data_IF_394882071993
#
_entry.id   IF_394882071993
#
_cell.length_a   1.000
_cell.length_b   1.000
_cell.length_c   1.000
_cell.angle_alpha   90.00
_cell.angle_beta   90.00
_cell.angle_gamma   90.00
#
_symmetry.space_group_name_H-M   'P 1'
#
loop_
_entity.id
_entity.type
_entity.pdbx_description
1 polymer ?
#
# COMPACT_ATOMS: atom_id res chain seq x y z
N UNK A 1 -6.90 -22.74 -28.25
CA UNK A 1 -6.35 -23.04 -27.15
C UNK A 1 -5.53 -22.40 -26.43
N UNK A 2 -5.52 -21.59 -25.06
CA UNK A 2 -4.54 -20.82 -24.75
C UNK A 2 -3.77 -21.59 -23.73
N UNK A 3 -2.43 -21.30 -23.38
CA UNK A 3 -1.93 -22.31 -22.84
C UNK A 3 -2.10 -21.76 -21.06
N UNK A 4 -2.40 -23.14 -20.55
CA UNK A 4 -2.34 -22.83 -19.41
C UNK A 4 -1.07 -22.40 -18.67
N UNK A 5 -1.80 -21.19 -17.70
CA UNK A 5 -1.41 -20.78 -16.86
C UNK A 5 -0.78 -20.83 -15.49
N UNK A 6 0.69 -21.29 -15.64
CA UNK A 6 1.57 -22.06 -14.60
C UNK A 6 2.29 -21.22 -14.29
N UNK A 7 3.04 -20.07 -14.70
CA UNK A 7 3.87 -18.73 -14.59
C UNK A 7 3.20 -17.21 -14.65
N UNK A 8 3.07 -16.66 -13.05
CA UNK A 8 2.87 -15.17 -13.04
C UNK A 8 3.82 -14.05 -12.44
N UNK A 9 3.61 -13.13 -13.29
CA UNK A 9 4.69 -12.32 -13.09
C UNK A 9 4.13 -10.91 -12.48
N UNK A 10 4.21 -10.89 -11.33
CA UNK A 10 3.64 -9.62 -10.96
C UNK A 10 4.61 -8.44 -11.08
N UNK A 11 4.33 -7.18 -11.26
CA UNK A 11 4.92 -5.96 -11.39
C UNK A 11 4.67 -4.61 -10.50
N UNK A 12 5.20 -3.97 -9.58
CA UNK A 12 5.19 -3.22 -9.13
C UNK A 12 6.50 -1.79 -9.96
N UNK A 13 5.30 -1.29 -10.79
CA UNK A 13 6.15 -0.55 -11.53
C UNK A 13 7.08 0.95 -10.82
N UNK A 14 8.00 1.38 -11.17
CA UNK A 14 8.08 2.70 -10.53
C UNK A 14 7.80 4.33 -11.10
N UNK A 15 7.96 4.80 -10.52
CA UNK A 15 7.77 6.15 -11.04
C UNK A 15 8.75 6.66 -12.58
N UNK A 16 8.51 7.86 -13.57
CA UNK A 16 8.91 7.38 -14.54
C UNK A 16 10.07 8.69 -14.14
N UNK A 17 9.65 9.87 -13.00
CA UNK A 17 10.63 10.52 -12.86
C UNK A 17 11.15 10.13 -11.00
N UNK A 18 12.28 10.78 -10.78
CA UNK A 18 12.99 10.66 -9.04
C UNK A 18 11.98 11.52 -8.39
N UNK A 19 11.66 10.37 -7.05
CA UNK A 19 10.96 10.96 -5.92
C UNK A 19 11.45 10.66 -4.96
N UNK A 20 10.46 10.61 -3.72
CA UNK A 20 11.25 9.99 -1.86
C UNK A 20 11.30 8.72 -2.21
N UNK A 21 10.10 8.09 -2.62
CA UNK A 21 10.09 6.63 -2.68
C UNK A 21 11.22 5.64 -3.75
N UNK A 22 11.87 6.50 -4.75
CA UNK A 22 13.16 6.23 -5.46
C UNK A 22 14.04 6.25 -4.53
N UNK A 23 14.02 6.56 -4.11
CA UNK A 23 15.13 6.36 -2.66
C UNK A 23 15.27 5.82 -1.40
N UNK A 24 13.75 5.56 -1.43
CA UNK A 24 13.06 4.58 -0.08
C UNK A 24 12.50 3.47 -0.51
N UNK A 25 12.71 2.24 -1.06
CA UNK A 25 11.88 1.58 -1.74
C UNK A 25 11.29 0.80 -0.48
N UNK A 26 10.15 1.19 -0.34
CA UNK A 26 8.76 0.22 0.61
C UNK A 26 8.11 -0.40 -0.46
N UNK A 27 7.81 -1.75 -0.15
CA UNK A 27 7.10 -3.05 -1.57
C UNK A 27 5.87 -2.51 -1.19
N UNK A 28 4.99 -2.17 -1.76
CA UNK A 28 3.83 -2.51 -1.66
C UNK A 28 2.80 -3.65 -1.80
N UNK A 29 2.22 -3.77 -0.91
CA UNK A 29 1.86 -5.13 -0.04
C UNK A 29 1.15 -5.74 -1.10
N UNK A 30 0.17 -4.91 -2.08
CA UNK A 30 -0.36 -6.27 -2.69
C UNK A 30 0.12 -7.00 -3.57
N UNK A 31 0.96 -6.38 -4.42
CA UNK A 31 1.70 -7.63 -5.43
C UNK A 31 2.05 -8.55 -4.19
N UNK A 32 2.44 -8.65 -3.30
CA UNK A 32 3.35 -9.60 -2.72
C UNK A 32 2.10 -10.79 -2.18
N UNK A 33 0.94 -10.04 -1.60
CA UNK A 33 -0.37 -10.43 -0.79
C UNK A 33 -0.87 -11.80 -2.09
N UNK A 34 -1.16 -11.11 -3.43
CA UNK A 34 -1.71 -11.60 -4.21
C UNK A 34 -0.38 -12.90 -5.18
N UNK A 35 0.71 -12.50 -4.84
CA UNK A 35 1.35 -13.41 -5.44
C UNK A 35 1.55 -14.69 -4.69
N UNK A 36 1.19 -14.23 -3.30
CA UNK A 36 1.83 -15.68 -2.33
C UNK A 36 -0.09 -16.67 -2.27
N UNK A 37 -1.30 -15.65 -2.31
CA UNK A 37 -2.56 -16.68 -2.99
C UNK A 37 -2.45 -17.25 -4.35
N UNK A 38 -1.70 -16.64 -5.35
CA UNK A 38 -1.42 -17.22 -6.65
C UNK A 38 -0.64 -18.86 -5.79
N UNK A 39 0.48 -18.52 -5.34
CA UNK A 39 1.80 -19.31 -5.24
C UNK A 39 1.38 -20.92 -4.21
N UNK A 40 -0.05 -20.21 -3.42
CA UNK A 40 -0.46 -21.24 -2.31
C UNK A 40 -1.48 -22.00 -3.54
N UNK A 41 -1.72 -21.56 -4.37
CA UNK A 41 -2.44 -22.47 -5.55
C UNK A 41 -1.81 -23.34 -6.47
N UNK A 42 -0.67 -23.35 -6.39
CA UNK A 42 0.67 -24.21 -6.97
C UNK A 42 1.35 -23.96 -8.42
N UNK A 43 0.79 -22.03 -8.38
CA UNK A 43 1.60 -21.62 -9.33
C UNK A 43 3.00 -21.57 -8.66
N UNK A 44 3.57 -20.57 -10.03
CA UNK A 44 5.34 -20.58 -9.90
C UNK A 44 5.26 -19.05 -10.35
N UNK A 45 5.16 -18.28 -8.60
CA UNK A 45 5.10 -16.76 -8.79
C UNK A 45 6.31 -15.70 -8.55
N UNK A 46 6.71 -14.64 -9.63
CA UNK A 46 7.18 -13.56 -9.16
C UNK A 46 7.21 -12.32 -9.17
N UNK A 47 7.32 -12.11 -8.37
CA UNK A 47 7.18 -10.18 -7.97
C UNK A 47 8.14 -9.53 -8.34
N UNK A 48 8.41 -8.63 -9.00
CA UNK A 48 9.36 -7.53 -9.13
C UNK A 48 9.19 -6.10 -8.77
N UNK A 49 9.39 -5.61 -8.12
CA UNK A 49 9.40 -4.42 -7.78
C UNK A 49 10.86 -3.07 -8.36
N UNK A 50 10.37 -2.42 -9.28
CA UNK A 50 11.71 -1.93 -10.11
C UNK A 50 12.22 -0.86 -9.06
N UNK A 51 11.69 -0.59 -8.26
CA UNK A 51 12.07 0.54 -6.69
C UNK A 51 13.09 -0.53 -6.48
N UNK A 52 13.30 -1.42 -5.95
CA UNK A 52 13.75 -2.65 -5.44
C UNK A 52 15.27 -3.11 -6.10
N UNK A 53 14.60 -3.80 -7.76
CA UNK A 53 15.70 -4.17 -8.34
C UNK A 53 14.67 -4.02 -9.70
N UNK A 54 14.78 -3.24 -10.82
CA UNK A 54 14.14 -3.14 -11.79
C UNK A 54 15.17 -3.93 -13.19
N UNK A 55 14.74 -5.85 -13.71
CA UNK A 55 15.46 -6.20 -14.77
C UNK A 55 15.39 -5.69 -16.21
N UNK A 56 16.40 -5.89 -16.61
CA UNK A 56 15.43 -6.34 -18.26
C UNK A 56 14.97 -7.06 -18.58
N UNK A 57 13.97 -6.39 -18.95
CA UNK A 57 12.74 -7.97 -18.77
C UNK A 57 13.14 -8.64 -20.41
N UNK A 58 13.46 -8.12 -21.24
CA UNK A 58 13.93 -9.00 -22.27
C UNK A 58 14.73 -9.83 -21.23
N UNK A 59 15.60 -9.76 -20.85
CA UNK A 59 16.31 -10.45 -20.34
C UNK A 59 16.33 -11.41 -18.79
N UNK A 60 14.81 -11.52 -18.68
CA UNK A 60 14.58 -11.94 -17.35
C UNK A 60 14.27 -13.56 -17.71
N UNK A 61 14.99 -14.52 -16.95
CA UNK A 61 15.12 -15.79 -17.01
C UNK A 61 13.43 -15.69 -15.58
N UNK A 62 12.65 -15.53 -16.34
CA UNK A 62 11.21 -15.90 -16.03
C UNK A 62 10.13 -15.58 -17.48
N UNK A 63 9.58 -16.58 -18.32
CA UNK A 63 8.54 -16.66 -18.88
C UNK A 63 7.09 -16.86 -18.55
N UNK A 64 6.06 -15.47 -18.28
CA UNK A 64 5.29 -15.33 -17.69
C UNK A 64 3.85 -16.23 -18.44
N UNK A 65 3.19 -16.73 -18.04
CA UNK A 65 1.70 -17.30 -19.06
C UNK A 65 0.88 -15.99 -18.39
N UNK A 66 1.18 -15.02 -17.71
CA UNK A 66 -0.03 -14.05 -16.86
C UNK A 66 0.98 -12.66 -16.30
N UNK A 67 0.81 -11.93 -16.34
CA UNK A 67 1.12 -10.21 -15.88
C UNK A 67 0.35 -9.50 -15.26
N UNK A 68 0.37 -9.21 -14.05
CA UNK A 68 -0.29 -8.60 -13.28
C UNK A 68 0.75 -7.81 -12.82
N UNK A 69 -0.22 -6.38 -12.92
CA UNK A 69 0.18 -4.78 -12.79
C UNK A 69 -0.24 -3.97 -11.61
N UNK A 70 0.46 -3.40 -10.74
CA UNK A 70 -0.22 -2.96 -9.59
C UNK A 70 0.20 -1.92 -9.74
N UNK A 71 -0.47 -0.76 -9.88
CA UNK A 71 0.08 0.62 -10.16
C UNK A 71 -1.39 1.90 -9.50
N UNK A 72 0.00 3.36 -9.28
CA UNK A 72 -0.51 4.30 -8.19
C UNK A 72 -0.91 5.09 -9.41
N UNK A 73 -1.50 6.42 -9.47
CA UNK A 73 -1.24 6.98 -10.65
C UNK A 73 0.25 7.82 -11.25
N UNK A 74 1.27 8.10 -9.91
CA UNK A 74 2.61 8.04 -10.58
C UNK A 74 3.49 7.24 -11.43
N UNK A 75 2.54 6.08 -11.07
CA UNK A 75 3.27 4.65 -11.67
C UNK A 75 2.13 4.16 -13.36
N UNK A 76 1.60 4.51 -13.25
CA UNK A 76 0.64 4.38 -14.16
C UNK A 76 0.98 4.67 -15.48
N UNK A 77 1.83 5.79 -16.12
CA UNK A 77 2.53 5.39 -17.79
C UNK A 77 3.39 4.45 -17.74
N UNK A 78 4.35 4.09 -16.61
CA UNK A 78 5.13 2.83 -16.44
C UNK A 78 4.91 1.79 -16.83
N UNK A 79 3.12 1.64 -16.00
CA UNK A 79 2.56 0.21 -16.20
C UNK A 79 1.73 0.15 -17.31
N UNK A 80 1.50 1.11 -17.53
CA UNK A 80 1.07 1.22 -19.55
C UNK A 80 2.07 0.67 -20.20
N UNK A 81 3.08 1.03 -20.53
CA UNK A 81 4.43 0.72 -20.88
C UNK A 81 4.11 -0.97 -20.84
N UNK A 82 4.93 -1.22 -19.54
CA UNK A 82 4.78 -2.46 -19.43
C UNK A 82 3.57 -3.54 -20.30
N UNK A 83 2.49 -2.92 -19.85
CA UNK A 83 1.31 -3.81 -20.47
C UNK A 83 1.05 -3.76 -21.75
N UNK A 84 1.61 -2.71 -22.61
CA UNK A 84 1.65 -2.42 -24.20
C UNK A 84 2.90 -4.01 -24.09
N UNK A 85 3.94 -3.40 -23.89
CA UNK A 85 4.99 -4.78 -23.82
C UNK A 85 4.91 -5.97 -23.66
N UNK A 86 3.75 -6.51 -22.79
CA UNK A 86 3.61 -7.86 -22.54
C UNK A 86 2.80 -8.41 -23.70
N UNK A 87 1.38 -7.65 -23.77
CA UNK A 87 0.21 -7.80 -24.69
C UNK A 87 0.92 -8.14 -26.50
N UNK A 88 1.96 -6.96 -26.59
CA UNK A 88 2.38 -7.15 -28.41
C UNK A 88 3.50 -8.39 -27.91
N UNK A 89 3.17 -9.49 -27.15
CA UNK A 89 4.32 -10.57 -26.89
C UNK A 89 3.19 -11.54 -26.89
N UNK A 90 2.03 -11.82 -27.12
CA UNK A 90 0.60 -11.90 -26.63
C UNK A 90 0.28 -13.05 -25.20
N UNK A 91 1.20 -12.44 -24.06
CA UNK A 91 0.86 -12.13 -22.96
C UNK A 91 -0.30 -11.82 -22.15
N UNK A 92 -1.18 -12.85 -21.41
CA UNK A 92 -2.33 -11.33 -21.25
C UNK A 92 -1.86 -10.57 -19.86
N UNK A 93 -2.55 -9.54 -19.80
CA UNK A 93 -2.25 -8.68 -18.81
C UNK A 93 -3.24 -8.23 -17.57
N UNK A 94 -3.41 -8.24 -16.66
CA UNK A 94 -4.13 -8.24 -15.76
C UNK A 94 -3.99 -6.66 -15.19
N UNK A 95 -4.49 -5.72 -15.21
CA UNK A 95 -3.79 -4.33 -14.28
C UNK A 95 -4.62 -4.14 -13.04
N UNK A 96 -4.06 -3.83 -11.94
CA UNK A 96 -4.79 -3.68 -10.57
C UNK A 96 -4.39 -2.09 -9.64
N UNK A 97 -4.52 -1.93 -8.42
CA UNK A 97 -4.56 -1.11 -7.44
C UNK A 97 -5.36 0.45 -7.53
N UNK A 98 -4.75 1.40 -7.18
CA UNK A 98 -5.89 2.63 -6.96
C UNK A 98 -6.29 3.68 -7.92
N UNK A 99 -4.95 3.23 -9.27
CA UNK A 99 -5.37 3.98 -10.07
C UNK A 99 -6.24 3.58 -11.36
N UNK A 100 -5.77 2.22 -11.76
CA UNK A 100 -6.73 0.97 -12.37
C UNK A 100 -7.71 1.01 -11.92
N UNK A 101 -8.55 0.93 -10.27
CA UNK A 101 -9.61 0.87 -10.02
C UNK A 101 -10.76 2.14 -10.19
N UNK A 102 -10.17 2.81 -10.66
CA UNK A 102 -10.62 4.93 -10.50
C UNK A 102 -10.99 5.25 -12.12
N UNK A 103 -9.48 4.79 -13.29
CA UNK A 103 -9.38 4.49 -14.02
C UNK A 103 -9.27 3.77 -15.32
N UNK A 104 -10.40 3.08 -15.16
CA UNK A 104 -10.37 1.82 -15.56
C UNK A 104 -10.45 1.26 -16.83
N UNK A 105 -11.16 2.31 -18.14
CA UNK A 105 -11.60 2.69 -19.76
C UNK A 105 -9.52 2.69 -19.73
N UNK A 106 -9.13 3.75 -19.35
CA UNK A 106 -7.50 3.84 -20.15
C UNK A 106 -6.66 2.54 -19.46
N UNK A 107 -6.93 2.36 -18.06
CA UNK A 107 -5.77 0.96 -17.61
C UNK A 107 -6.25 -0.02 -19.00
N UNK A 108 -7.75 -0.12 -19.47
CA UNK A 108 -8.30 -1.58 -20.65
C UNK A 108 -7.33 -1.33 -21.99
N UNK A 109 -6.85 0.06 -22.16
CA UNK A 109 -6.51 0.27 -23.58
C UNK A 109 -5.03 -0.53 -23.22
N UNK A 110 -4.26 -0.50 -22.31
CA UNK A 110 -2.92 -1.50 -22.11
C UNK A 110 -3.01 -2.50 -21.58
N UNK A 111 -4.34 -2.81 -21.11
CA UNK A 111 -4.69 -4.31 -20.53
C UNK A 111 -5.84 -4.99 -21.10
N UNK A 112 -5.49 -6.62 -20.62
CA UNK A 112 -6.74 -7.45 -21.28
C UNK A 112 -7.78 -7.38 -20.14
N UNK A 113 -7.36 -7.25 -18.93
CA UNK A 113 -8.50 -6.97 -17.69
C UNK A 113 -7.78 -5.97 -16.44
N UNK A 114 -8.60 -5.72 -15.97
CA UNK A 114 -8.60 -5.01 -14.78
C UNK A 114 -9.42 -5.22 -13.50
N UNK A 115 -8.70 -5.22 -12.10
CA UNK A 115 -8.85 -5.81 -11.24
C UNK A 115 -9.28 -4.81 -10.58
N UNK A 116 -10.45 -4.11 -10.18
CA UNK A 116 -10.96 -2.88 -9.20
C UNK A 116 -10.88 -3.06 -7.58
N UNK A 117 -10.64 -2.59 -6.92
CA UNK A 117 -10.59 -2.53 -5.56
C UNK A 117 -9.74 -3.99 -4.80
N UNK A 118 -10.15 -4.45 -3.97
CA UNK A 118 -9.47 -5.65 -3.21
C UNK A 118 -9.06 -7.29 -4.22
N UNK A 119 -8.03 -7.49 -4.85
CA UNK A 119 -7.70 -8.40 -5.70
C UNK A 119 -7.91 -9.67 -4.79
N UNK A 120 -8.40 -9.80 -3.66
CA UNK A 120 -7.89 -11.12 -3.12
C UNK A 120 -8.47 -12.57 -3.67
N UNK A 121 -9.54 -12.31 -3.93
CA UNK A 121 -10.36 -13.49 -4.59
C UNK A 121 -10.91 -13.61 -6.09
N UNK A 122 -10.62 -12.34 -6.36
CA UNK A 122 -11.43 -11.98 -8.11
C UNK A 122 -10.00 -12.74 -8.82
N UNK A 123 -8.87 -11.95 -8.51
CA UNK A 123 -7.81 -12.58 -9.07
C UNK A 123 -7.39 -14.16 -9.04
N UNK A 124 -7.61 -14.90 -8.25
CA UNK A 124 -7.81 -16.23 -8.84
C UNK A 124 -8.88 -16.61 -9.00
N UNK A 125 -9.95 -15.51 -8.90
CA UNK A 125 -11.14 -16.25 -9.90
C UNK A 125 -11.22 -16.25 -11.19
N UNK A 126 -10.46 -14.81 -11.49
CA UNK A 126 -10.10 -15.27 -12.43
C UNK A 126 -8.93 -16.18 -13.77
N UNK A 127 -7.77 -16.06 -13.00
CA UNK A 127 -7.16 -17.01 -13.35
C UNK A 127 -7.77 -18.57 -13.32
N UNK A 128 -8.64 -19.13 -12.30
CA UNK A 128 -9.46 -20.29 -12.90
C UNK A 128 -10.09 -20.17 -14.08
N UNK A 129 -10.57 -19.07 -14.41
CA UNK A 129 -11.50 -19.17 -15.39
C UNK A 129 -10.60 -19.31 -17.25
N UNK A 130 -9.17 -18.03 -16.71
CA UNK A 130 -8.11 -18.11 -17.92
C UNK A 130 -8.09 -19.69 -17.67
N UNK A 131 -7.66 -20.63 -17.22
CA UNK A 131 -6.79 -21.47 -17.19
C UNK A 131 -8.00 -23.46 -17.57
N UNK A 132 -9.02 -23.17 -16.93
CA UNK A 132 -10.62 -24.37 -17.81
C UNK A 132 -10.33 -23.56 -19.33
N UNK A 133 -10.50 -22.48 -19.55
CA UNK A 133 -11.27 -21.61 -21.16
C UNK A 133 -12.84 -22.02 -20.59
N UNK A 134 -13.11 -22.34 -19.71
CA UNK A 134 -14.86 -22.27 -19.42
C UNK A 134 -15.34 -21.30 -18.22
N UNK A 135 -16.20 -20.79 -17.85
CA UNK A 135 -16.87 -19.90 -17.12
C UNK A 135 -17.50 -18.66 -17.71
N UNK A 136 -18.11 -17.88 -16.68
CA UNK A 136 -18.79 -16.79 -16.65
C UNK A 136 -17.65 -15.44 -16.21
N UNK A 137 -17.12 -14.57 -17.27
CA UNK A 137 -16.22 -13.49 -16.77
C UNK A 137 -16.86 -12.81 -15.69
N UNK A 138 -18.43 -12.08 -16.45
CA UNK A 138 -19.64 -11.61 -15.67
C UNK A 138 -19.91 -11.94 -14.66
N UNK A 139 -19.18 -13.21 -13.87
CA UNK A 139 -19.87 -13.93 -12.49
C UNK A 139 -18.37 -13.54 -11.77
N UNK A 140 -16.93 -13.17 -12.10
CA UNK A 140 -15.99 -12.54 -11.01
C UNK A 140 -16.08 -11.10 -10.61
N UNK A 141 -16.74 -10.79 -9.63
CA UNK A 141 -16.99 -9.15 -8.81
C UNK A 141 -15.25 -8.95 -8.76
N UNK A 142 -15.25 -7.40 -8.47
CA UNK A 142 -14.32 -6.75 -8.90
C UNK A 142 -13.49 -6.24 -10.54
N UNK A 143 -14.23 -7.85 -11.62
CA UNK A 143 -13.51 -7.44 -12.83
C UNK A 143 -13.58 -6.53 -13.55
N UNK A 144 -12.97 -6.11 -14.44
CA UNK A 144 -13.47 -4.82 -15.50
C UNK A 144 -12.97 -5.69 -16.94
N UNK A 145 -13.33 -5.62 -18.06
CA UNK A 145 -12.89 -6.23 -18.99
C UNK A 145 -13.84 -5.46 -20.52
N UNK A 146 -12.83 -5.61 -21.67
CA UNK A 146 -13.97 -5.03 -22.97
C UNK A 146 -14.33 -6.40 -23.27
N UNK A 147 -15.52 -6.44 -23.80
CA UNK A 147 -16.52 -7.32 -24.85
C UNK A 147 -16.37 -7.01 -26.26
N UNK A 148 -15.09 -6.71 -27.14
CA UNK A 148 -15.14 -6.42 -28.37
C UNK A 148 -15.01 -4.85 -27.52
N UNK A 149 -15.57 -4.04 -28.27
CA UNK A 149 -15.57 -2.42 -27.73
C UNK A 149 -16.15 -1.90 -26.80
N UNK A 150 -16.96 -2.56 -26.08
CA UNK A 150 -17.59 -2.64 -25.05
C UNK A 150 -17.01 -2.56 -23.40
N UNK A 151 -16.83 -1.88 -22.62
CA UNK A 151 -16.63 -1.82 -21.92
C UNK A 151 -17.78 -2.77 -20.55
N UNK A 152 -17.42 -3.74 -20.16
CA UNK A 152 -17.68 -4.53 -18.93
C UNK A 152 -17.19 -4.43 -17.74
N UNK A 153 -17.64 -3.59 -17.04
CA UNK A 153 -16.87 -3.68 -15.82
C UNK A 153 -18.90 -4.61 -14.88
N UNK A 154 -17.79 -5.21 -13.47
CA UNK A 154 -18.54 -5.93 -12.98
C UNK A 154 -18.42 -5.72 -11.73
N UNK A 155 -20.14 -5.75 -10.84
CA UNK A 155 -19.96 -4.94 -9.43
C UNK A 155 -18.80 -5.27 -8.51
N UNK A 156 -18.48 -4.30 -7.91
CA UNK A 156 -17.65 -4.42 -6.76
C UNK A 156 -18.12 -5.20 -5.27
N UNK A 157 -17.05 -6.27 -5.26
CA UNK A 157 -17.80 -7.43 -4.07
C UNK A 157 -17.62 -6.45 -2.43
N UNK A 158 -18.86 -7.04 -1.66
CA UNK A 158 -18.54 -6.75 -0.50
C UNK A 158 -16.84 -7.41 -0.22
N UNK A 159 -16.47 -6.14 1.17
CA UNK A 159 -15.35 -6.59 1.50
C UNK A 159 -14.99 -7.52 2.52
N UNK A 160 -13.81 -8.38 2.56
CA UNK A 160 -13.75 -9.57 3.59
C UNK A 160 -13.55 -9.19 4.72
N UNK A 161 -14.63 -9.53 5.40
CA UNK A 161 -14.43 -8.75 7.01
C UNK A 161 -13.42 -8.95 8.01
N UNK A 162 -13.12 -10.56 7.76
CA UNK A 162 -11.92 -11.40 8.64
C UNK A 162 -10.74 -11.28 7.91
N UNK A 163 -9.93 -10.40 8.15
CA UNK A 163 -8.46 -9.90 7.21
C UNK A 163 -7.51 -11.67 7.82
N UNK A 164 -7.95 -12.38 8.78
CA UNK A 164 -6.68 -13.62 9.22
C UNK A 164 -7.36 -14.94 7.94
N UNK A 165 -8.47 -14.53 7.22
CA UNK A 165 -8.43 -15.56 6.07
C UNK A 165 -7.54 -15.39 4.92
N UNK A 166 -6.80 -14.21 4.80
CA UNK A 166 -5.88 -14.59 3.51
C UNK A 166 -4.82 -14.85 4.44
N UNK A 167 -3.64 -15.47 3.17
CA UNK A 167 -1.87 -15.65 3.38
C UNK A 167 -1.40 -14.56 4.15
N UNK A 168 -0.42 -14.85 4.70
CA UNK A 168 0.73 -14.19 5.17
C UNK A 168 1.68 -13.66 3.96
N UNK A 169 2.14 -12.56 3.75
CA UNK A 169 2.57 -12.07 2.27
C UNK A 169 4.14 -12.97 2.28
N UNK A 170 4.43 -13.70 1.38
CA UNK A 170 5.90 -14.36 0.86
C UNK A 170 6.63 -13.43 0.10
N UNK A 171 7.60 -12.55 1.41
CA UNK A 171 8.36 -11.66 0.72
C UNK A 171 9.65 -12.85 -0.24
N UNK A 172 10.08 -14.17 -0.09
CA UNK A 172 10.72 -14.81 -0.92
C UNK A 172 9.99 -14.58 -2.44
N UNK A 173 8.89 -14.74 -2.88
CA UNK A 173 8.94 -13.89 -4.42
C UNK A 173 9.25 -13.41 -4.83
N UNK A 174 9.76 -11.70 -3.88
CA UNK A 174 10.13 -10.45 -4.46
C UNK A 174 11.53 -11.03 -5.04
N UNK A 175 11.92 -10.73 -6.76
CA UNK A 175 12.92 -11.08 -7.11
C UNK A 175 13.87 -9.47 -6.78
N UNK A 176 15.48 -10.35 -6.80
CA UNK A 176 16.21 -9.71 -6.09
C UNK A 176 16.34 -8.86 -4.64
N UNK A 177 15.44 -9.42 -4.23
CA UNK A 177 15.30 -8.31 -3.14
C UNK A 177 16.24 -7.80 -1.91
N UNK A 178 17.36 -8.79 -2.09
CA UNK A 178 18.78 -8.17 -1.48
C UNK A 178 19.48 -7.05 -2.44
N UNK A 179 19.11 -6.91 -3.20
CA UNK A 179 20.11 -6.33 -4.32
C UNK A 179 20.50 -4.40 -3.98
N UNK A 180 19.41 -3.64 -2.86
CA UNK A 180 19.78 -2.96 -2.58
C UNK A 180 20.47 -2.32 -1.48
N UNK A 181 21.41 -2.99 -0.94
CA UNK A 181 22.28 -3.31 0.86
C UNK A 181 21.22 -3.66 1.83
N UNK A 182 21.05 -5.01 1.23
CA UNK A 182 20.26 -5.71 2.83
C UNK A 182 18.49 -5.66 2.89
N UNK A 183 17.70 -6.05 3.01
CA UNK A 183 16.39 -6.47 2.98
C UNK A 183 15.92 -4.92 3.98
N UNK A 184 15.83 -4.28 2.97
CA UNK A 184 15.86 -2.71 4.09
C UNK A 184 14.55 -2.14 4.63
N UNK A 185 13.54 -2.60 3.61
CA UNK A 185 11.81 -2.39 4.49
C UNK A 185 11.12 -3.43 3.74
N UNK A 186 10.36 -4.24 5.02
CA UNK A 186 9.03 -4.38 4.83
C UNK A 186 8.55 -3.82 5.14
N UNK A 187 6.65 -4.47 4.02
CA UNK A 187 5.48 -3.57 4.70
C UNK A 187 4.16 -4.99 5.15
N UNK A 188 3.87 -4.78 6.49
CA UNK A 188 3.11 -5.03 7.31
C UNK A 188 1.35 -4.60 6.63
N UNK A 189 0.53 -4.75 7.21
CA UNK A 189 -0.71 -4.35 6.97
C UNK A 189 -1.38 -4.96 8.60
N UNK A 190 -1.70 -4.25 9.25
CA UNK A 190 -2.50 -4.64 10.37
C UNK A 190 -3.98 -4.20 10.02
N UNK A 191 -4.35 -3.46 9.41
CA UNK A 191 -6.01 -3.20 9.17
C UNK A 191 -5.69 -2.25 7.67
N UNK A 192 -7.19 -2.70 7.48
CA UNK A 192 -7.87 -2.09 5.86
C UNK A 192 -9.07 -1.09 6.09
N UNK A 193 -9.19 0.09 5.70
CA UNK A 193 -10.17 0.81 5.56
C UNK A 193 -10.27 1.85 6.16
N UNK A 194 -11.32 2.95 6.63
CA UNK A 194 -10.98 4.53 7.19
C UNK A 194 -12.27 5.25 7.30
N UNK A 195 -12.60 5.54 8.48
CA UNK A 195 -14.16 6.19 8.67
C UNK A 195 -14.13 7.48 8.24
N UNK A 196 -13.10 7.88 8.58
CA UNK A 196 -12.59 9.24 7.85
C UNK A 196 -13.09 9.80 6.93
N UNK A 197 -13.53 11.26 6.65
CA UNK A 197 -13.90 11.74 5.22
C UNK A 197 -13.11 12.43 4.73
N UNK A 198 -12.23 12.79 4.64
CA UNK A 198 -11.33 13.82 4.67
C UNK A 198 -11.06 13.87 3.12
N UNK A 199 -11.43 15.21 2.34
CA UNK A 199 -12.30 15.55 1.14
C UNK A 199 -11.30 14.45 -0.07
N UNK A 200 -9.82 15.01 0.10
CA UNK A 200 -8.93 14.28 -0.75
C UNK A 200 -8.38 13.36 -0.77
N UNK A 201 -8.87 12.02 -0.03
CA UNK A 201 -8.71 10.94 0.60
C UNK A 201 -8.96 9.87 -0.43
N UNK A 202 -8.38 8.86 -0.78
CA UNK A 202 -9.23 7.57 -1.72
C UNK A 202 -9.55 6.59 -0.98
N UNK A 203 -8.94 6.46 -0.02
CA UNK A 203 -9.14 5.43 0.83
C UNK A 203 -10.15 4.83 1.18
N UNK A 204 -11.35 5.23 1.66
CA UNK A 204 -12.82 5.34 1.69
C UNK A 204 -13.44 4.49 0.56
N UNK A 205 -12.78 5.29 -0.65
CA UNK A 205 -13.26 4.57 -2.08
C UNK A 205 -12.65 3.18 -2.35
N UNK A 206 -11.76 2.76 -2.12
CA UNK A 206 -11.07 1.81 -2.43
C UNK A 206 -11.21 0.70 -1.57
N UNK A 207 -10.85 0.67 0.17
CA UNK A 207 -10.97 -0.17 1.16
C UNK A 207 -12.35 0.01 2.13
N UNK A 208 -13.31 0.62 1.67
CA UNK A 208 -14.73 1.18 2.78
C UNK A 208 -14.22 2.18 4.12
N UNK A 209 -15.08 2.42 4.67
CA UNK A 209 -15.97 3.35 5.70
C UNK A 209 -15.58 2.50 6.80
N UNK A 210 -15.22 0.97 7.24
CA UNK A 210 -15.10 0.18 8.40
C UNK A 210 -13.72 -0.34 8.35
N UNK A 211 -13.40 0.44 9.63
CA UNK A 211 -11.90 -0.67 9.64
C UNK A 211 -12.14 -2.24 9.73
N UNK A 212 -11.05 -2.99 9.23
CA UNK A 212 -11.11 -4.28 9.49
C UNK A 212 -10.08 -4.80 9.88
N UNK A 213 -9.49 -5.91 10.52
CA UNK A 213 -8.19 -5.83 11.09
C UNK A 213 -7.60 -7.18 11.05
N UNK A 214 -6.35 -7.58 10.83
CA UNK A 214 -5.67 -8.69 11.36
C UNK A 214 -5.37 -8.57 12.20
N UNK A 215 -5.90 -10.08 13.11
CA UNK A 215 -5.54 -10.03 14.60
C UNK A 215 -3.93 -9.94 15.17
N UNK A 216 -4.07 -9.42 16.61
CA UNK A 216 -2.40 -9.23 16.91
C UNK A 216 -1.52 -10.41 16.70
N UNK A 217 -2.14 -11.46 16.76
CA UNK A 217 -1.43 -12.99 16.83
C UNK A 217 -0.74 -13.15 15.03
N UNK A 218 -2.03 -12.83 14.17
CA UNK A 218 -1.24 -12.47 13.05
C UNK A 218 -0.21 -12.20 12.68
N UNK A 219 -0.54 -10.63 13.52
CA UNK A 219 0.39 -9.92 13.19
C UNK A 219 1.85 -10.17 13.65
N UNK A 220 1.86 -10.60 14.88
CA UNK A 220 2.98 -11.10 15.30
C UNK A 220 3.97 -12.44 14.42
N UNK A 221 3.21 -13.71 14.46
CA UNK A 221 3.45 -14.36 12.63
C UNK A 221 4.02 -13.80 11.82
N UNK A 222 3.48 -12.77 11.09
CA UNK A 222 3.94 -11.96 10.02
C UNK A 222 5.26 -11.25 10.66
N UNK A 223 5.04 -10.20 11.62
CA UNK A 223 6.50 -9.47 12.58
C UNK A 223 7.66 -10.89 11.95
N UNK A 224 7.63 -12.09 13.01
CA UNK A 224 8.28 -13.35 12.90
C UNK A 224 9.23 -13.50 11.80
N UNK A 225 8.15 -13.87 10.41
CA UNK A 225 8.25 -14.61 9.05
C UNK A 225 9.32 -13.62 8.22
N UNK A 226 8.33 -12.24 8.54
CA UNK A 226 9.15 -11.52 7.46
C UNK A 226 9.63 -10.21 7.95
N UNK A 227 8.99 -9.45 9.22
CA UNK A 227 9.50 -8.63 9.75
C UNK A 227 11.17 -8.00 10.35
N UNK A 228 11.45 -9.52 10.58
CA UNK A 228 12.22 -9.45 11.60
C UNK A 228 13.85 -10.41 10.51
N UNK A 229 13.65 -10.67 9.20
CA UNK A 229 14.34 -10.27 7.76
C UNK A 229 14.74 -8.83 7.81
N UNK A 230 14.16 -8.01 7.94
CA UNK A 230 14.42 -7.00 7.00
C UNK A 230 14.78 -5.91 8.35
N UNK A 231 15.68 -4.65 7.67
CA UNK A 231 16.39 -3.86 9.02
C UNK A 231 15.07 -2.85 9.40
N UNK A 232 13.69 -2.58 8.41
CA UNK A 232 13.01 -1.93 9.17
C UNK A 232 11.41 -2.61 8.58
N UNK A 233 10.68 -2.27 9.35
CA UNK A 233 9.11 -2.45 9.28
C UNK A 233 8.66 -1.67 8.74
N UNK A 234 7.76 -1.05 8.06
CA UNK A 234 6.52 -0.44 7.59
C UNK A 234 5.13 -0.79 7.84
N UNK A 235 4.96 -0.44 9.00
CA UNK A 235 2.79 -0.88 8.89
C UNK A 235 2.38 0.15 8.24
N UNK A 236 1.98 -0.43 7.00
CA UNK A 236 1.39 0.40 5.57
C UNK A 236 -0.06 0.57 5.62
N UNK A 237 -0.62 0.75 6.98
CA UNK A 237 -1.81 1.10 7.37
C UNK A 237 -1.90 2.65 6.83
N UNK A 238 -3.34 2.91 6.68
CA UNK A 238 -3.93 4.17 6.47
C UNK A 238 -4.04 4.62 7.76
N UNK A 239 -3.91 4.30 8.40
CA UNK A 239 -3.74 5.28 10.30
C UNK A 239 -3.71 3.56 11.17
N UNK A 240 -2.99 3.63 11.63
CA UNK A 240 -1.84 2.37 12.36
C UNK A 240 -2.91 2.46 13.67
N UNK A 241 -2.78 3.64 14.65
CA UNK A 241 -3.27 3.86 15.45
C UNK A 241 -4.94 4.09 15.45
N UNK A 242 -5.35 3.01 14.75
CA UNK A 242 -7.20 3.86 14.33
C UNK A 242 -7.99 2.71 15.54
N UNK A 243 -7.17 1.48 16.33
CA UNK A 243 -7.82 0.60 17.48
C UNK A 243 -6.68 1.22 18.19
N UNK A 244 -6.54 2.03 19.14
CA UNK A 244 -4.89 2.28 20.24
C UNK A 244 -5.20 1.33 21.05
N UNK A 245 -6.08 0.65 21.63
CA UNK A 245 -6.12 -0.50 22.44
C UNK A 245 -5.33 -2.10 22.11
N UNK A 246 -5.91 -2.20 20.48
CA UNK A 246 -5.13 -3.29 19.57
C UNK A 246 -4.07 -2.68 19.73
N UNK A 247 -3.20 -1.39 19.17
CA UNK A 247 -1.89 -1.47 19.32
C UNK A 247 -0.97 -1.30 20.11
N UNK A 248 -1.89 -1.33 21.81
CA UNK A 248 -0.84 -1.15 22.74
C UNK A 248 -0.72 -2.72 22.70
N UNK A 249 -1.37 -3.34 22.88
CA UNK A 249 -1.83 -4.88 22.52
C UNK A 249 -0.58 -5.83 21.87
N UNK A 250 -0.57 -5.45 20.45
CA UNK A 250 0.44 -5.14 19.60
C UNK A 250 1.92 -5.03 20.48
N UNK A 251 1.87 -3.52 20.90
CA UNK A 251 3.33 -3.22 21.14
C UNK A 251 3.68 -4.23 22.59
N UNK A 252 3.09 -4.18 23.65
CA UNK A 252 3.25 -5.18 24.40
C UNK A 252 3.53 -6.87 24.07
N UNK A 253 3.08 -7.55 23.40
CA UNK A 253 3.33 -8.47 22.56
C UNK A 253 4.65 -8.66 22.04
N UNK A 254 5.05 -7.59 21.46
CA UNK A 254 6.60 -7.44 20.74
C UNK A 254 7.51 -7.03 21.65
N UNK A 255 6.97 -6.97 23.21
CA UNK A 255 7.97 -6.45 23.65
C UNK A 255 7.91 -7.43 24.55
N UNK A 256 6.88 -8.35 25.10
CA UNK A 256 6.97 -9.78 25.80
C UNK A 256 7.74 -10.85 25.29
N UNK A 257 7.63 -10.88 23.50
CA UNK A 257 8.45 -11.72 22.88
C UNK A 257 10.04 -10.92 22.87
N UNK A 258 10.18 -10.13 23.03
CA UNK A 258 11.54 -9.42 23.14
C UNK A 258 12.06 -9.40 21.88
N UNK A 259 11.26 -8.97 20.24
CA UNK A 259 11.40 -8.99 19.26
C UNK A 259 12.06 -7.30 19.15
N UNK A 260 13.02 -7.54 18.12
CA UNK A 260 14.15 -5.95 18.58
C UNK A 260 13.85 -6.14 16.83
N UNK A 261 13.42 -4.76 16.12
CA UNK A 261 13.46 -3.87 15.09
C UNK A 261 13.06 -2.87 15.03
N UNK A 262 13.10 -2.14 14.60
CA UNK A 262 13.03 -0.70 14.13
C UNK A 262 11.66 -0.84 13.29
N UNK A 263 10.33 -0.12 13.09
CA UNK A 263 9.13 0.33 12.52
C UNK A 263 9.06 1.83 12.49
N UNK A 264 8.09 2.12 11.76
CA UNK A 264 7.45 3.27 11.08
C UNK A 264 5.88 3.24 10.82
N UNK A 265 4.77 3.85 10.91
CA UNK A 265 3.71 3.85 10.85
C UNK A 265 3.05 5.13 9.81
N UNK A 266 2.23 5.55 9.56
CA UNK A 266 1.22 6.32 9.32
C UNK A 266 0.24 6.22 10.78
N UNK A 267 0.15 7.76 11.11
CA UNK A 267 -0.81 8.07 12.07
C UNK A 267 -1.42 9.34 11.98
N UNK A 268 -3.02 9.35 13.05
CA UNK A 268 -3.14 10.76 12.92
C UNK A 268 -2.76 11.36 13.77
N UNK A 269 -2.68 13.13 14.28
CA UNK A 269 -2.67 13.53 15.00
C UNK A 269 -3.08 13.56 16.20
N UNK A 270 -4.39 12.71 16.49
CA UNK A 270 -4.97 12.57 17.36
C UNK A 270 -4.47 11.17 18.39
N UNK A 271 -3.58 10.43 17.70
CA UNK A 271 -2.77 9.01 19.01
C UNK A 271 -1.31 9.85 19.85
N UNK A 272 -1.25 11.45 19.64
CA UNK A 272 -0.48 11.78 20.57
C UNK A 272 -1.09 12.38 21.77
N UNK A 273 -2.09 12.41 21.58
CA UNK A 273 -3.13 12.22 22.86
C UNK A 273 -3.07 10.85 24.03
N UNK A 274 -2.67 10.40 24.11
CA UNK A 274 -2.27 8.86 24.49
C UNK A 274 -0.80 8.57 24.56
N UNK A 275 -0.68 9.19 26.02
CA UNK A 275 0.91 9.14 26.52
C UNK A 275 1.59 7.26 26.49
N UNK A 276 0.21 6.74 27.40
CA UNK A 276 0.44 5.13 27.34
C UNK A 276 0.93 4.66 25.78
N UNK A 277 0.15 4.97 24.94
CA UNK A 277 0.21 4.43 24.00
C UNK A 277 1.83 4.62 23.44
N UNK A 278 1.99 6.12 23.09
CA UNK A 278 3.33 6.80 23.22
C UNK A 278 4.79 5.78 23.60
N UNK A 279 4.66 5.71 24.78
CA UNK A 279 5.35 5.05 25.61
C UNK A 279 5.47 3.61 25.09
N UNK A 280 4.45 2.81 24.97
CA UNK A 280 4.58 1.53 24.21
C UNK A 280 4.89 1.15 22.69
N UNK A 281 4.46 2.30 22.08
CA UNK A 281 5.38 2.73 20.53
C UNK A 281 6.34 2.51 20.50
N UNK A 282 7.21 3.74 21.29
CA UNK A 282 8.70 4.10 21.76
C UNK A 282 9.51 2.76 21.79
N UNK A 283 9.40 2.35 22.95
CA UNK A 283 9.65 1.10 23.84
C UNK A 283 9.38 -0.56 22.90
N UNK A 284 8.39 -0.56 22.06
CA UNK A 284 8.55 -1.56 20.60
C UNK A 284 9.63 -0.93 19.70
N UNK A 285 10.27 -0.38 19.82
CA UNK A 285 10.70 0.47 18.34
C UNK A 285 9.76 1.07 17.30
N UNK A 286 9.02 1.96 17.48
CA UNK A 286 8.67 2.94 16.89
C UNK A 286 10.31 4.10 16.56
N UNK A 287 10.42 4.09 15.76
CA UNK A 287 11.68 4.59 15.16
C UNK A 287 11.07 6.38 14.67
N UNK A 288 10.02 6.38 13.81
CA UNK A 288 9.53 7.50 13.37
C UNK A 288 7.44 7.07 13.06
N UNK A 289 7.33 8.37 12.92
CA UNK A 289 5.34 8.15 12.53
C UNK A 289 5.57 9.85 11.60
N UNK A 290 4.42 9.10 10.49
CA UNK A 290 4.44 9.63 9.46
C UNK A 290 2.70 10.43 9.78
N UNK A 291 2.75 11.09 9.72
CA UNK A 291 1.88 12.45 10.62
C UNK A 291 1.14 12.91 9.64
N UNK A 292 -0.29 12.54 8.69
CA UNK A 292 -0.81 13.79 7.92
C UNK A 292 -1.49 15.13 8.98
N UNK A 293 -0.57 16.04 8.74
CA UNK A 293 -0.42 17.40 9.11
C UNK A 293 -1.48 17.70 8.00
N UNK A 294 -1.40 17.99 6.85
CA UNK A 294 -1.63 18.65 5.45
C UNK A 294 -1.89 19.62 5.15
N UNK A 295 -1.81 20.45 6.57
CA UNK A 295 -2.06 22.44 6.23
C UNK A 295 -1.90 22.64 7.70
N UNK A 296 -0.97 24.29 7.34
CA UNK A 296 -1.07 24.79 8.78
C UNK A 296 -2.04 26.01 8.68
N UNK A 297 -2.96 25.88 7.84
CA UNK A 297 -3.87 26.86 7.20
C UNK A 297 -5.12 26.37 7.42
N UNK A 298 -5.92 26.84 9.07
CA UNK A 298 -7.04 26.64 9.55
C UNK A 298 -8.42 26.69 7.99
N UNK A 299 -8.23 27.05 7.52
CA UNK A 299 -8.89 27.55 5.90
C UNK A 299 -9.07 26.23 5.19
N UNK A 300 -8.14 25.72 4.99
CA UNK A 300 -7.63 24.79 4.20
C UNK A 300 -7.34 23.09 5.32
N UNK A 301 -7.38 23.47 5.82
CA UNK A 301 -7.62 22.19 6.84
C UNK A 301 -9.31 21.96 6.98
N UNK A 302 -10.35 23.08 7.19
CA UNK A 302 -11.78 22.85 7.13
C UNK A 302 -12.08 22.39 5.65
N UNK A 303 -11.43 22.95 4.46
CA UNK A 303 -11.69 22.90 3.17
C UNK A 303 -11.63 20.87 3.14
N UNK A 304 -10.62 20.49 3.89
CA UNK A 304 -10.11 19.15 3.81
C UNK A 304 -10.83 18.20 4.55
N UNK A 305 -11.83 18.88 5.59
CA UNK A 305 -12.90 18.51 6.60
C UNK A 305 -11.67 17.63 7.19
N UNK A 306 -10.36 18.25 7.84
CA UNK A 306 -9.51 17.50 9.00
C UNK A 306 -10.00 18.27 10.08
N UNK A 307 -10.32 17.48 11.08
CA UNK A 307 -10.41 17.55 12.82
C UNK A 307 -9.30 18.75 13.62
N UNK A 308 -8.46 18.36 13.10
CA UNK A 308 -7.01 18.76 13.99
C UNK A 308 -6.74 20.64 13.61
N UNK A 309 -6.61 21.09 14.92
CA UNK A 309 -5.87 22.40 14.80
C UNK A 309 -4.73 22.96 14.57
N UNK A 310 -4.33 24.04 14.41
CA UNK A 310 -2.32 24.06 14.12
C UNK A 310 -1.53 23.81 15.55
N UNK A 311 -2.53 24.61 16.67
CA UNK A 311 -2.16 24.21 18.21
C UNK A 311 -2.10 22.47 18.38
N UNK A 312 -3.05 21.72 17.81
CA UNK A 312 -3.03 20.10 18.07
C UNK A 312 -2.06 19.63 17.24
N UNK A 313 -1.56 20.28 16.28
CA UNK A 313 -0.51 19.82 15.33
C UNK A 313 0.96 20.11 15.88
N UNK A 314 0.93 21.36 16.41
CA UNK A 314 2.09 21.38 17.56
C UNK A 314 2.36 20.31 18.53
N UNK A 315 1.22 20.07 19.31
CA UNK A 315 1.11 19.56 20.63
C UNK A 315 1.66 17.38 20.09
N UNK A 316 1.10 17.29 18.94
CA UNK A 316 1.28 16.25 18.47
C UNK A 316 3.14 16.40 18.06
N UNK A 317 3.77 17.10 17.14
CA UNK A 317 4.79 16.75 17.04
C UNK A 317 5.83 16.66 19.06
N UNK A 318 6.01 17.70 19.66
CA UNK A 318 5.98 18.08 20.87
C UNK A 318 5.82 16.71 21.78
N UNK A 319 4.26 16.06 21.84
CA UNK A 319 4.47 14.69 22.39
C UNK A 319 5.08 13.20 21.91
N UNK A 320 5.78 13.17 20.83
CA UNK A 320 6.35 12.10 19.51
C UNK A 320 7.12 12.46 20.44
N UNK A 321 8.03 13.64 20.29
CA UNK A 321 9.14 14.07 20.38
C UNK A 321 9.63 13.33 21.70
N UNK A 322 8.71 14.10 22.80
CA UNK A 322 9.00 13.66 24.46
C UNK A 322 9.24 12.23 24.39
N UNK A 323 8.78 11.27 23.58
CA UNK A 323 9.04 9.74 23.73
C UNK A 323 10.16 9.23 22.96
N UNK A 324 10.89 10.53 22.52
CA UNK A 324 11.89 9.85 21.39
C UNK A 324 11.59 9.23 20.00
N UNK A 325 10.38 9.48 19.77
CA UNK A 325 9.38 9.03 18.45
C UNK A 325 10.10 10.47 17.69
N UNK A 326 10.61 9.89 16.08
CA UNK A 326 10.44 11.14 15.28
C UNK A 326 9.39 11.46 14.72
N UNK A 327 8.89 12.32 13.18
CA UNK A 327 8.09 12.83 13.25
C UNK A 327 8.24 13.59 11.22
N UNK A 328 8.24 13.01 10.64
CA UNK A 328 7.88 12.91 9.39
C UNK A 328 6.37 13.70 9.02
N UNK A 329 6.58 14.92 8.92
CA UNK A 329 5.29 15.86 8.63
C UNK A 329 4.91 15.73 7.28
N UNK A 330 3.70 15.59 7.22
CA UNK A 330 2.97 14.99 5.68
C UNK A 330 2.54 16.62 5.23
N UNK A 331 2.36 17.11 4.16
CA UNK A 331 1.50 18.07 4.25
C UNK A 331 1.42 18.93 2.35
N UNK A 332 0.18 19.20 1.96
CA UNK A 332 -0.31 19.18 0.70
C UNK A 332 -0.76 20.91 0.48
N UNK A 333 0.30 21.23 -0.06
CA UNK A 333 0.21 22.38 -1.03
C UNK A 333 -0.82 22.03 -2.08
N UNK A 334 -1.64 23.58 -2.38
CA UNK A 334 -2.37 23.73 -3.52
C UNK A 334 -3.37 23.99 -3.18
N UNK A 335 -4.02 23.90 -2.15
CA UNK A 335 -5.73 24.37 -1.66
C UNK A 335 -5.82 25.13 -2.59
N UNK A 336 -7.26 25.74 -2.79
CA UNK A 336 -8.11 26.93 -3.25
C UNK A 336 -7.97 28.08 -2.29
N UNK A 337 -7.50 27.50 -0.70
CA UNK A 337 -7.69 28.27 -0.05
C UNK A 337 -5.89 28.61 0.54
N UNK A 338 -5.09 28.13 -0.47
CA UNK A 338 -4.15 28.62 0.02
C UNK A 338 -3.14 29.63 -1.20
N UNK A 339 -2.13 30.47 -0.54
CA UNK A 339 -1.52 31.15 -0.94
C UNK A 339 -0.01 31.04 -0.60
N UNK A 340 0.26 31.93 -1.50
CA UNK A 340 1.80 31.74 -1.73
C UNK A 340 2.87 31.94 -0.02
N UNK A 341 2.35 32.79 1.22
CA UNK A 341 2.94 32.96 2.03
C UNK A 341 2.38 31.73 2.70
N UNK A 342 1.34 30.50 2.60
CA UNK A 342 1.30 29.53 3.45
C UNK A 342 2.38 28.94 3.51
N UNK A 343 3.40 28.45 2.26
CA UNK A 343 4.04 27.77 1.68
C UNK A 343 5.32 28.14 2.83
N UNK A 344 5.49 29.50 2.91
CA UNK A 344 6.75 30.23 4.21
C UNK A 344 6.23 29.52 4.97
N UNK A 345 5.02 30.36 5.60
CA UNK A 345 4.63 29.98 6.84
C UNK A 345 4.88 28.33 7.04
N UNK A 346 4.61 27.34 6.39
CA UNK A 346 4.65 26.25 6.75
C UNK A 346 6.21 25.87 6.73
N UNK A 347 7.21 26.33 6.05
CA UNK A 347 8.35 26.22 5.91
C UNK A 347 8.78 26.48 7.34
N UNK A 348 8.83 27.76 7.93
CA UNK A 348 8.91 28.57 9.23
C UNK A 348 8.51 27.49 10.11
N UNK A 349 7.19 27.60 10.47
CA UNK A 349 6.02 26.34 11.46
C UNK A 349 7.21 24.92 11.53
N UNK A 350 7.40 24.37 10.47
CA UNK A 350 8.44 22.96 10.22
C UNK A 350 9.38 23.34 10.92
N UNK A 351 10.26 24.13 10.51
CA UNK A 351 11.93 24.42 11.33
C UNK A 351 11.44 24.73 12.54
N UNK A 352 10.68 25.61 13.55
CA UNK A 352 10.39 26.24 14.72
C UNK A 352 9.93 24.31 15.28
N UNK A 353 9.08 23.72 15.19
CA UNK A 353 8.86 22.33 15.35
C UNK A 353 9.91 21.52 15.36
N UNK A 354 11.21 21.93 14.44
CA UNK A 354 12.27 20.65 14.42
C UNK A 354 11.63 19.82 14.11
N UNK A 355 10.87 19.56 12.86
CA UNK A 355 10.31 18.12 12.05
C UNK A 355 11.54 17.63 11.37
N UNK A 356 11.58 16.51 11.54
CA UNK A 356 12.23 15.52 11.20
C UNK A 356 12.82 15.18 9.90
N UNK A 357 11.73 15.24 9.37
CA UNK A 357 11.16 15.03 7.73
C UNK A 357 10.08 15.96 7.38
N UNK A 358 10.10 16.03 6.10
CA UNK A 358 8.74 16.22 5.13
C UNK A 358 8.33 15.64 4.05
#
# INVERSE_FOLDING_TARGET
MSRPIKKVLFIEPRAPRPHIFSRVAIPRLGPVLLGTILQRQGLEVKVIIEEIAAPQYPNLDFYPDLVCISSITSTAPRAYELGDYYRGQGVPVVMGGAHSSFVVRESLDHADYVICGEGDEALPELVAILNSGEGDLGAVQNLAFLEGEILRQNPWRPFLENLDELPIPDYEVVHDWNARRGRRFVSIATSRGCPFNCRFCGVIKLFGRKYRFNSVDRVMQEIQQNGLKAHHVFFCDDNFTADRERIKELCQRILQEKLDFEWSAQVRVEAAKDEELMDLMARAGCYCVFVGLESINPATLKLYNKSQTVEGIKDCVINFHRHGIRVHGMFVFGSEEDHFQVIRDTVKFSRELDLDSL
#
